data_IF_279662584693
#
_entry.id   IF_279662584693
#
_cell.length_a   1.000
_cell.length_b   1.000
_cell.length_c   1.000
_cell.angle_alpha   90.00
_cell.angle_beta   90.00
_cell.angle_gamma   90.00
#
_symmetry.space_group_name_H-M   'P 1'
#
loop_
_entity.id
_entity.type
_entity.pdbx_description
1 polymer ?
#
# COMPACT_ATOMS: atom_id res chain seq x y z
N UNK A 1 11.50 16.23 -1.53
CA UNK A 1 12.43 16.41 -0.29
C UNK A 1 13.31 17.68 -0.46
N UNK A 2 14.37 17.82 -1.27
CA UNK A 2 15.37 18.50 -1.47
C UNK A 2 14.65 20.08 -1.56
N UNK A 3 13.82 20.24 -2.44
CA UNK A 3 12.93 21.51 -2.64
C UNK A 3 12.45 22.28 -2.00
N UNK A 4 12.36 21.47 -0.59
CA UNK A 4 11.46 22.23 0.24
C UNK A 4 12.87 21.94 1.61
N UNK A 5 13.49 21.74 1.45
CA UNK A 5 14.76 21.32 2.66
C UNK A 5 14.12 20.64 3.97
N UNK A 6 13.22 19.70 3.84
CA UNK A 6 12.95 18.18 4.58
C UNK A 6 13.75 17.60 4.36
N UNK A 7 14.09 16.84 5.87
CA UNK A 7 14.87 15.96 6.18
C UNK A 7 13.81 15.02 7.11
N UNK A 8 14.05 13.79 7.29
CA UNK A 8 13.55 12.31 7.86
C UNK A 8 14.32 11.87 8.81
N UNK A 9 14.20 11.43 9.98
CA UNK A 9 14.83 11.20 11.12
C UNK A 9 15.68 9.95 10.89
N UNK A 10 14.30 8.94 10.09
CA UNK A 10 14.73 7.60 9.47
C UNK A 10 13.48 7.18 8.79
N UNK A 11 14.03 6.29 7.78
CA UNK A 11 13.04 5.77 7.06
C UNK A 11 12.99 3.85 6.96
N UNK A 12 12.21 3.05 6.90
CA UNK A 12 12.45 1.70 7.46
C UNK A 12 11.53 1.04 6.46
N UNK A 13 11.69 -0.28 6.30
CA UNK A 13 10.84 -1.40 5.23
C UNK A 13 11.90 -1.82 4.04
N UNK A 14 11.04 -1.51 2.60
CA UNK A 14 12.11 -1.96 1.68
C UNK A 14 12.97 -0.94 1.68
N UNK A 15 13.97 -0.97 0.92
CA UNK A 15 15.29 -0.08 0.52
C UNK A 15 15.55 -0.19 -1.06
N UNK A 16 15.69 0.55 -1.45
CA UNK A 16 16.44 0.97 -2.60
C UNK A 16 16.98 2.27 -3.21
N UNK A 17 17.67 1.92 -4.10
CA UNK A 17 18.83 2.93 -4.51
C UNK A 17 18.82 4.58 -4.14
N UNK A 18 17.39 5.02 -4.38
CA UNK A 18 16.69 6.42 -4.22
C UNK A 18 16.95 6.91 -2.69
N UNK A 19 16.69 5.88 -1.45
CA UNK A 19 16.84 5.53 -0.21
C UNK A 19 18.19 5.73 0.32
N UNK A 20 19.36 5.34 -0.22
CA UNK A 20 20.84 4.89 -0.04
C UNK A 20 20.81 6.48 -0.50
N UNK A 21 20.66 6.67 -1.31
CA UNK A 21 21.36 8.20 -2.17
C UNK A 21 20.90 8.95 -1.09
N UNK A 22 19.39 9.72 -0.53
CA UNK A 22 18.75 10.20 0.62
C UNK A 22 19.70 10.12 1.44
N UNK A 23 19.98 8.79 2.26
CA UNK A 23 20.93 8.64 3.33
C UNK A 23 22.47 9.28 2.90
N UNK A 24 22.97 9.01 1.75
CA UNK A 24 24.43 9.90 1.55
C UNK A 24 24.46 11.31 1.01
N UNK A 25 23.50 11.72 0.91
CA UNK A 25 23.00 13.26 0.74
C UNK A 25 22.64 13.36 2.44
N UNK A 26 22.74 13.02 3.61
CA UNK A 26 22.40 13.63 4.84
C UNK A 26 20.89 14.22 4.79
N UNK A 27 19.61 13.66 3.80
CA UNK A 27 18.49 13.85 3.93
C UNK A 27 17.34 12.50 4.44
N UNK A 28 18.01 11.97 4.76
CA UNK A 28 17.57 10.57 5.82
C UNK A 28 18.67 10.32 7.02
N UNK A 29 18.27 10.61 8.11
CA UNK A 29 19.02 10.40 9.09
C UNK A 29 19.69 8.77 9.50
N UNK A 30 18.54 7.87 9.37
CA UNK A 30 19.24 6.42 9.07
C UNK A 30 17.97 5.57 8.25
N UNK A 31 18.39 4.67 7.62
CA UNK A 31 17.91 3.72 7.18
C UNK A 31 17.96 2.21 7.91
N UNK A 32 16.62 2.00 7.82
CA UNK A 32 16.76 0.62 9.17
C UNK A 32 15.60 -0.27 8.11
N UNK A 33 16.23 -1.20 7.51
CA UNK A 33 16.08 -2.48 6.24
C UNK A 33 15.79 -3.72 6.72
N UNK A 34 14.20 -3.89 6.22
CA UNK A 34 13.98 -5.60 6.34
C UNK A 34 13.57 -5.89 4.98
N UNK A 35 14.32 -5.71 4.14
CA UNK A 35 14.39 -6.10 2.57
C UNK A 35 15.36 -5.50 1.80
N UNK A 36 15.84 -5.67 0.97
CA UNK A 36 16.59 -5.09 -0.59
C UNK A 36 15.82 -5.01 -1.16
N UNK A 37 15.73 -4.20 -2.08
CA UNK A 37 15.15 -4.31 -3.72
C UNK A 37 15.91 -4.51 -4.81
N UNK A 38 17.32 -3.74 -4.18
CA UNK A 38 18.50 -4.01 -5.82
C UNK A 38 19.49 -3.75 -5.33
N UNK A 39 20.49 -4.09 -6.15
CA UNK A 39 21.82 -4.49 -5.48
C UNK A 39 22.82 -2.57 -4.65
N UNK A 40 21.96 -1.83 -5.01
CA UNK A 40 22.46 -0.52 -4.20
C UNK A 40 22.32 -0.42 -2.80
N UNK A 41 21.02 -1.04 -2.60
CA UNK A 41 20.77 -1.37 -1.11
C UNK A 41 21.57 -2.17 -0.60
N UNK A 42 21.70 -3.33 -0.94
CA UNK A 42 22.28 -4.40 -0.60
C UNK A 42 23.89 -4.34 -0.16
N UNK A 43 24.45 -3.17 -1.32
CA UNK A 43 25.66 -3.16 -1.22
C UNK A 43 26.02 -1.98 -0.05
N UNK A 44 25.15 -0.80 0.04
CA UNK A 44 24.66 -0.28 1.03
C UNK A 44 25.00 -0.38 2.58
N UNK A 45 24.59 -1.81 2.92
CA UNK A 45 24.67 -2.13 4.27
C UNK A 45 26.23 -2.49 4.46
N UNK A 46 26.68 -2.50 5.84
CA UNK A 46 27.89 -2.22 6.44
C UNK A 46 28.95 -1.30 5.69
N UNK A 47 28.49 -0.47 4.42
CA UNK A 47 29.27 0.40 3.82
C UNK A 47 28.62 1.45 4.18
N UNK A 48 27.01 1.91 4.47
CA UNK A 48 27.11 3.36 4.33
C UNK A 48 26.81 3.73 5.70
N UNK A 49 27.04 4.44 6.35
CA UNK A 49 27.35 4.68 8.00
C UNK A 49 25.75 5.20 8.08
N UNK A 50 24.60 4.66 9.20
CA UNK A 50 23.55 4.89 9.38
C UNK A 50 22.84 3.80 8.82
N UNK A 51 22.56 2.91 7.31
CA UNK A 51 22.75 1.64 6.99
C UNK A 51 22.66 0.74 8.18
N UNK A 52 20.88 0.10 8.72
CA UNK A 52 20.82 -0.75 9.44
C UNK A 52 19.64 -1.55 8.97
N UNK A 53 20.35 -3.35 9.11
CA UNK A 53 19.16 -4.31 8.88
C UNK A 53 18.41 -4.57 10.32
N UNK A 54 17.38 -5.09 10.06
CA UNK A 54 16.23 -5.46 11.46
C UNK A 54 15.59 -6.41 10.92
N UNK A 55 15.08 -7.33 12.06
CA UNK A 55 13.93 -8.40 11.69
C UNK A 55 12.45 -8.04 11.34
N UNK A 56 11.94 -9.10 10.51
CA UNK A 56 10.65 -8.63 10.32
C UNK A 56 9.80 -8.41 11.52
N UNK A 57 9.84 -9.21 12.34
CA UNK A 57 9.66 -8.94 13.87
C UNK A 57 9.90 -7.85 14.77
N UNK A 58 10.69 -7.57 14.59
CA UNK A 58 11.52 -6.17 14.93
C UNK A 58 10.94 -4.79 14.42
N UNK A 59 10.28 -5.13 12.85
CA UNK A 59 9.74 -4.16 11.87
C UNK A 59 8.26 -4.32 12.09
N UNK A 60 7.61 -5.42 12.07
CA UNK A 60 6.19 -5.04 12.19
C UNK A 60 5.24 -6.21 13.24
N UNK A 61 5.83 -6.61 13.71
CA UNK A 61 4.85 -8.22 14.62
C UNK A 61 4.03 -7.30 15.49
N UNK A 62 3.10 -7.83 15.73
CA UNK A 62 2.11 -6.72 16.61
C UNK A 62 2.13 -7.47 18.00
N UNK A 63 2.96 -8.42 18.67
CA UNK A 63 3.31 -8.89 19.76
C UNK A 63 4.76 -8.73 20.05
N UNK A 64 4.93 -7.60 19.53
CA UNK A 64 6.50 -6.42 19.62
C UNK A 64 5.89 -5.10 19.67
N UNK A 65 5.94 -4.72 21.22
CA UNK A 65 5.69 -3.56 21.70
C UNK A 65 6.36 -2.74 21.15
N UNK A 66 7.81 -2.61 20.78
CA UNK A 66 8.80 -2.04 20.27
C UNK A 66 8.30 -2.23 18.84
N UNK A 67 7.55 -2.23 17.82
CA UNK A 67 7.87 -2.43 16.69
C UNK A 67 7.96 -1.41 16.18
N UNK A 68 8.85 -1.60 15.01
CA UNK A 68 9.51 -0.34 14.43
C UNK A 68 7.86 0.72 13.75
N UNK A 69 7.56 -0.11 12.75
CA UNK A 69 6.29 0.55 12.75
C UNK A 69 5.18 1.37 13.14
N UNK A 70 5.07 0.88 14.51
CA UNK A 70 4.17 2.02 15.31
C UNK A 70 5.13 3.21 15.68
N UNK A 71 5.81 3.34 14.82
CA UNK A 71 6.24 5.33 15.21
C UNK A 71 6.70 5.48 14.25
N UNK A 72 6.12 5.01 13.04
CA UNK A 72 6.30 5.88 11.85
C UNK A 72 5.37 6.96 11.31
N UNK A 73 5.35 8.50 11.14
CA UNK A 73 4.91 9.24 11.02
C UNK A 73 3.72 8.97 9.49
N UNK A 74 4.41 8.57 9.13
CA UNK A 74 3.70 8.37 7.41
C UNK A 74 4.45 6.99 7.00
N UNK A 75 3.07 6.33 6.15
CA UNK A 75 4.10 4.86 5.14
C UNK A 75 3.61 5.20 3.83
N UNK A 76 4.63 4.58 2.77
CA UNK A 76 3.79 4.93 1.28
C UNK A 76 4.11 3.59 0.80
N UNK A 77 2.56 2.84 0.40
CA UNK A 77 2.32 1.71 -0.51
C UNK A 77 1.63 1.83 -1.22
N UNK A 78 1.90 0.52 -2.13
CA UNK A 78 1.63 0.50 -3.48
C UNK A 78 0.28 -0.47 -3.48
N UNK A 79 -0.72 -0.90 -3.86
CA UNK A 79 -1.66 -1.11 -4.40
C UNK A 79 -1.71 -1.81 -5.91
N UNK A 80 -2.30 -3.29 -5.88
CA UNK A 80 -2.96 -3.45 -7.24
C UNK A 80 -4.07 -3.22 -7.65
N UNK A 81 -5.35 -2.87 -6.20
CA UNK A 81 -6.27 -2.46 -6.34
C UNK A 81 -6.77 -1.79 -5.08
N UNK A 82 -7.68 -0.93 -4.93
CA UNK A 82 -8.26 -0.22 -4.17
C UNK A 82 -9.93 -0.20 -4.21
N UNK A 83 -10.38 -0.38 -3.31
CA UNK A 83 -12.26 0.09 -3.55
C UNK A 83 -12.74 1.34 -2.98
N UNK A 84 -14.09 1.76 -3.04
CA UNK A 84 -14.43 3.14 -2.62
C UNK A 84 -14.40 3.04 -1.06
N UNK A 85 -14.61 1.99 -0.24
CA UNK A 85 -14.13 1.94 0.86
C UNK A 85 -12.65 1.95 1.29
N UNK A 86 -11.90 2.27 0.53
CA UNK A 86 -10.29 1.78 0.77
C UNK A 86 -9.75 0.96 1.28
N UNK A 87 -10.60 -0.29 0.88
CA UNK A 87 -9.69 -1.35 1.09
C UNK A 87 -9.18 -1.83 -0.37
N UNK A 88 -7.55 -2.24 0.41
CA UNK A 88 -6.76 -2.73 -0.29
C UNK A 88 -6.38 -3.93 -1.05
N UNK A 89 -6.47 -4.23 -2.02
CA UNK A 89 -5.51 -5.77 -2.77
C UNK A 89 -4.18 -5.78 -2.92
N UNK A 90 -3.54 -6.06 -2.34
CA UNK A 90 -2.03 -6.80 -3.39
C UNK A 90 -2.02 -8.23 -3.31
N UNK A 91 -2.90 -8.80 -3.44
CA UNK A 91 -3.10 -10.43 -3.28
C UNK A 91 -3.29 -10.56 -4.94
N UNK A 92 -4.52 -10.56 -5.14
CA UNK A 92 -5.39 -10.94 -6.36
C UNK A 92 -5.47 -9.62 -7.38
N UNK A 93 -6.04 -10.02 -8.37
CA UNK A 93 -5.93 -9.00 -9.54
C UNK A 93 -7.78 -9.08 -9.15
N UNK A 94 -8.49 -8.21 -10.65
CA UNK A 94 -10.02 -7.85 -10.40
C UNK A 94 -10.61 -9.31 -11.12
N UNK A 95 -9.80 -9.93 -11.62
CA UNK A 95 -9.74 -11.26 -12.23
C UNK A 95 -9.93 -12.55 -11.63
N UNK A 96 -9.63 -12.14 -10.46
CA UNK A 96 -9.44 -12.85 -8.86
C UNK A 96 -7.88 -14.20 -9.25
N UNK A 97 -6.83 -13.54 -10.05
CA UNK A 97 -5.89 -14.42 -10.03
C UNK A 97 -4.35 -13.69 -9.17
N UNK A 98 -4.03 -15.19 -8.29
CA UNK A 98 -2.73 -14.72 -7.58
C UNK A 98 -1.83 -14.05 -8.15
N UNK A 99 -1.30 -12.59 -7.83
CA UNK A 99 -0.41 -12.06 -8.52
C UNK A 99 0.67 -11.59 -7.55
N UNK A 100 -0.14 -11.31 -6.37
CA UNK A 100 1.41 -10.95 -5.07
C UNK A 100 0.91 -11.56 -3.69
N UNK A 101 1.86 -10.81 -2.66
CA UNK A 101 1.44 -11.33 -1.43
C UNK A 101 1.40 -9.98 -0.60
N UNK A 102 0.79 -9.94 0.64
CA UNK A 102 0.43 -8.96 1.49
C UNK A 102 1.87 -8.30 2.26
N UNK A 103 2.50 -9.56 2.42
CA UNK A 103 3.63 -9.47 3.08
C UNK A 103 3.45 -8.60 4.48
N UNK A 104 4.62 -7.28 5.18
CA UNK A 104 3.97 -6.28 6.26
C UNK A 104 3.09 -5.18 5.84
N UNK A 105 2.66 -5.57 4.25
CA UNK A 105 1.38 -4.21 4.21
C UNK A 105 0.37 -3.77 4.87
N UNK A 106 -0.70 -4.30 5.77
CA UNK A 106 -1.31 -4.42 6.34
C UNK A 106 -0.97 -3.71 7.54
N UNK A 107 0.40 -4.84 8.25
CA UNK A 107 0.96 -4.11 9.59
C UNK A 107 1.62 -2.82 9.46
N UNK A 108 2.38 -2.39 8.40
CA UNK A 108 2.58 -1.36 8.63
C UNK A 108 1.41 -0.14 8.08
N UNK A 109 1.03 0.25 7.31
CA UNK A 109 -0.77 0.43 7.60
C UNK A 109 -0.95 0.98 8.64
N UNK A 110 -1.57 -0.57 9.59
CA UNK A 110 -2.15 -0.06 11.01
C UNK A 110 -1.39 0.24 11.96
N UNK A 111 0.04 0.25 11.87
CA UNK A 111 0.81 0.58 12.74
C UNK A 111 1.40 2.53 12.42
N UNK A 112 1.52 2.73 11.10
CA UNK A 112 2.08 4.29 10.70
C UNK A 112 0.93 5.03 11.11
N UNK A 113 0.82 6.83 11.31
CA UNK A 113 -0.34 7.77 11.60
C UNK A 113 -0.58 8.02 10.67
N UNK A 114 -0.10 7.97 9.42
CA UNK A 114 -0.68 8.34 8.05
C UNK A 114 -0.33 7.13 7.17
N UNK A 115 -1.22 6.83 6.61
CA UNK A 115 -1.07 5.39 5.45
C UNK A 115 -1.17 6.17 4.13
N UNK A 116 -0.22 5.96 3.01
CA UNK A 116 -0.73 7.08 2.03
C UNK A 116 -0.46 5.59 0.54
N UNK A 117 -1.72 5.42 -0.01
CA UNK A 117 -1.34 4.52 -1.06
C UNK A 117 -1.34 5.19 -2.32
N UNK A 118 -0.04 4.52 -3.18
CA UNK A 118 0.30 5.23 -4.44
C UNK A 118 0.13 3.72 -5.57
N UNK A 119 -0.84 4.23 -6.40
CA UNK A 119 -1.09 3.24 -7.69
C UNK A 119 -1.49 4.60 -9.10
N UNK A 120 -1.12 3.81 -10.32
CA UNK A 120 -1.60 4.62 -11.22
C UNK A 120 -3.38 4.44 -11.30
N UNK A 121 -4.24 5.47 -11.82
CA UNK A 121 -5.27 5.27 -12.02
C UNK A 121 -5.56 3.60 -13.03
N UNK A 122 -4.98 3.21 -13.78
CA UNK A 122 -5.29 2.29 -14.63
C UNK A 122 -3.54 1.49 -14.64
N UNK A 123 -3.85 0.50 -14.74
CA UNK A 123 -2.62 -0.57 -14.86
C UNK A 123 -3.08 -1.42 -16.66
N UNK A 124 -2.11 -0.89 -17.16
CA UNK A 124 -2.81 -1.78 -18.75
C UNK A 124 -4.33 -1.65 -18.76
N UNK A 125 -5.16 -2.35 -18.80
CA UNK A 125 -6.68 -2.36 -19.45
C UNK A 125 -7.46 -2.56 -17.54
N UNK A 126 -6.88 -2.45 -16.65
CA UNK A 126 -7.29 -2.61 -15.37
C UNK A 126 -7.85 -1.66 -14.76
N UNK A 127 -8.99 -1.03 -14.11
CA UNK A 127 -8.80 0.22 -13.19
C UNK A 127 -8.14 -0.24 -12.43
N UNK A 128 -7.76 0.28 -11.71
CA UNK A 128 -6.72 0.42 -9.97
C UNK A 128 -7.76 1.15 -8.90
N UNK A 129 -8.90 1.42 -8.92
CA UNK A 129 -10.03 2.06 -8.32
C UNK A 129 -10.99 1.43 -8.84
N UNK A 130 -11.54 0.36 -8.06
CA UNK A 130 -12.95 -0.01 -8.06
C UNK A 130 -13.74 -0.19 -7.17
N UNK A 131 -15.06 -0.37 -7.34
CA UNK A 131 -16.43 -0.51 -6.28
C UNK A 131 -15.81 -1.08 -5.48
N UNK A 132 -15.62 -2.35 -5.35
CA UNK A 132 -15.46 -4.11 -4.34
C UNK A 132 -13.63 -4.32 -5.09
N UNK A 133 -12.90 -4.44 -4.00
CA UNK A 133 -11.63 -5.24 -4.45
C UNK A 133 -12.32 -6.69 -3.92
N UNK A 134 -11.71 -7.62 -4.25
CA UNK A 134 -11.79 -9.41 -4.49
C UNK A 134 -11.58 -9.82 -3.39
N UNK A 135 -10.19 -9.37 -2.61
CA UNK A 135 -9.60 -9.82 -1.56
C UNK A 135 -8.99 -8.45 -1.03
N UNK A 136 -9.51 -8.73 0.31
CA UNK A 136 -8.84 -7.19 1.53
C UNK A 136 -7.79 -7.86 1.75
N UNK A 137 -6.79 -7.40 1.42
CA UNK A 137 -5.37 -7.36 2.01
C UNK A 137 -4.92 -6.42 3.12
N UNK A 138 -5.42 -5.40 2.89
CA UNK A 138 -5.68 -4.42 4.33
C UNK A 138 -6.65 -3.25 4.01
N UNK A 139 -7.28 -3.66 5.40
CA UNK A 139 -8.85 -2.57 5.58
C UNK A 139 -8.33 -1.33 5.57
N UNK A 140 -9.54 -0.73 5.10
CA UNK A 140 -9.36 0.56 4.22
C UNK A 140 -9.47 1.46 5.59
N UNK A 141 -10.01 0.90 6.98
CA UNK A 141 -10.00 1.90 8.69
C UNK A 141 -8.29 2.20 8.46
N UNK A 142 -7.43 1.22 8.10
CA UNK A 142 -6.16 1.48 8.10
C UNK A 142 -5.32 2.25 7.12
N UNK A 143 -5.99 2.99 5.85
CA UNK A 143 -5.79 3.75 4.96
C UNK A 143 -6.25 4.96 5.02
N UNK A 144 -5.46 6.08 5.09
CA UNK A 144 -5.93 7.69 4.82
C UNK A 144 -5.79 8.40 3.73
N UNK A 145 -5.32 8.08 2.67
CA UNK A 145 -4.96 8.69 1.17
C UNK A 145 -4.45 7.89 0.26
N UNK A 146 -5.31 7.83 -0.72
CA UNK A 146 -5.29 7.43 -2.13
C UNK A 146 -3.86 8.44 -2.99
N UNK A 147 -3.20 8.34 -3.81
CA UNK A 147 -2.69 9.50 -4.17
C UNK A 147 -2.61 8.54 -5.97
N UNK A 148 -2.93 8.71 -6.67
CA UNK A 148 -3.06 8.58 -8.21
C UNK A 148 -2.28 9.41 -9.25
N UNK A 149 -1.95 9.25 -10.90
CA UNK A 149 -2.18 10.06 -11.38
C UNK A 149 -2.84 11.15 -12.08
N UNK A 150 -4.45 11.11 -11.83
CA UNK A 150 -5.57 11.49 -11.78
C UNK A 150 -6.14 12.10 -10.68
N UNK A 151 -5.39 12.42 -9.25
CA UNK A 151 -5.66 13.16 -8.44
C UNK A 151 -5.32 12.00 -7.08
N UNK A 152 -5.85 12.88 -5.91
CA UNK A 152 -6.22 12.59 -4.54
C UNK A 152 -6.92 12.24 -4.31
N UNK A 153 -7.22 11.36 -3.48
CA UNK A 153 -8.52 10.76 -2.94
C UNK A 153 -7.87 10.39 -1.09
N UNK A 154 -9.08 11.31 -0.05
CA UNK A 154 -8.67 11.40 1.51
C UNK A 154 -9.90 10.46 1.89
N UNK A 155 -9.49 9.34 2.79
CA UNK A 155 -10.86 9.09 3.36
C UNK A 155 -11.57 9.83 4.13
N UNK A 156 -12.79 9.57 4.32
CA UNK A 156 -13.60 10.34 4.71
C UNK A 156 -13.64 10.34 6.06
N UNK A 157 -13.19 9.30 7.15
CA UNK A 157 -12.56 8.82 8.56
C UNK A 157 -11.43 9.63 8.64
N UNK A 158 -10.63 10.64 7.95
CA UNK A 158 -9.98 11.63 8.58
C UNK A 158 -9.97 13.00 8.42
N UNK A 159 -11.07 14.00 8.93
CA UNK A 159 -11.17 15.20 8.30
C UNK A 159 -10.14 15.89 8.64
N UNK A 160 -9.10 15.76 9.85
CA UNK A 160 -7.85 16.34 9.69
C UNK A 160 -7.11 16.24 8.23
N UNK A 161 -6.65 15.38 7.57
CA UNK A 161 -5.96 15.47 6.74
C UNK A 161 -6.85 16.48 5.39
N UNK A 162 -8.33 16.43 5.53
CA UNK A 162 -8.57 17.00 3.94
C UNK A 162 -8.78 18.59 4.62
N UNK A 163 -9.06 18.80 5.95
CA UNK A 163 -8.48 20.27 5.92
C UNK A 163 -7.10 20.70 6.28
N UNK A 164 -6.19 19.72 6.55
CA UNK A 164 -4.44 20.52 5.99
C UNK A 164 -4.40 19.93 4.22
N UNK A 165 -4.71 19.21 3.35
CA UNK A 165 -4.59 19.82 2.22
C UNK A 165 -5.59 20.85 1.81
N UNK A 166 -6.70 21.40 1.92
CA UNK A 166 -7.37 22.41 1.83
C UNK A 166 -6.36 23.63 2.18
N UNK A 167 -6.42 23.77 3.20
CA UNK A 167 -5.21 24.61 3.86
C UNK A 167 -4.03 24.83 3.01
N UNK A 168 -3.28 23.76 2.69
CA UNK A 168 -2.43 23.74 1.77
C UNK A 168 -2.49 24.40 0.39
N UNK A 169 -4.14 24.31 -0.23
CA UNK A 169 -4.28 24.73 -1.31
C UNK A 169 -4.14 23.45 -2.39
N UNK A 170 -4.04 22.46 -1.67
CA UNK A 170 -3.84 20.53 -2.73
C UNK A 170 -5.11 19.80 -2.64
N UNK A 171 -5.55 20.12 -4.32
CA UNK A 171 -6.96 19.51 -4.79
C UNK A 171 -6.52 18.52 -4.20
N UNK A 172 -8.51 17.58 -4.17
CA UNK A 172 -8.46 16.44 -3.76
C UNK A 172 -9.94 16.25 -4.24
N UNK A 173 -10.04 15.11 -4.59
CA UNK A 173 -11.26 14.88 -5.03
C UNK A 173 -11.52 13.29 -4.15
N UNK A 174 -13.07 12.51 -4.60
CA UNK A 174 -14.01 11.56 -3.72
C UNK A 174 -13.17 10.53 -4.46
N UNK A 175 -12.90 9.42 -4.23
CA UNK A 175 -12.87 8.08 -4.52
C UNK A 175 -13.34 7.68 -5.17
N UNK A 176 -14.59 7.88 -5.63
CA UNK A 176 -15.92 7.61 -6.21
C UNK A 176 -15.68 8.05 -7.57
N UNK A 177 -15.01 9.31 -7.84
CA UNK A 177 -14.51 10.08 -8.48
C UNK A 177 -13.76 10.09 -9.54
N UNK A 178 -12.55 8.86 -8.81
CA UNK A 178 -11.56 8.40 -9.52
C UNK A 178 -11.93 6.92 -9.99
N UNK A 179 -12.38 6.26 -9.35
CA UNK A 179 -13.34 4.94 -9.98
C UNK A 179 -14.07 5.33 -10.95
N UNK A 180 -14.96 6.29 -11.28
CA UNK A 180 -16.35 6.25 -12.59
C UNK A 180 -15.21 6.90 -13.05
N UNK A 181 -14.00 7.81 -13.05
CA UNK A 181 -12.52 8.14 -13.87
C UNK A 181 -12.10 6.63 -14.85
N UNK A 182 -12.32 6.26 -14.02
CA UNK A 182 -11.03 4.61 -14.16
C UNK A 182 -11.91 3.98 -14.74
N UNK A 183 -13.31 3.80 -14.69
CA UNK A 183 -14.34 2.94 -15.50
C UNK A 183 -14.58 3.54 -17.09
N UNK A 184 -14.51 4.95 -16.81
CA UNK A 184 -14.68 5.63 -18.23
C UNK A 184 -13.99 5.65 -18.78
N UNK A 185 -12.54 5.09 -18.89
CA UNK A 185 -11.68 4.64 -19.75
C UNK A 185 -11.04 2.85 -20.07
N UNK A 186 -11.31 2.16 -18.61
CA UNK A 186 -10.91 0.93 -19.60
C UNK A 186 -12.27 -0.48 -19.05
N UNK A 187 -13.41 0.88 -19.03
CA UNK A 187 -14.47 -0.29 -18.59
C UNK A 187 -14.48 -0.60 -16.84
N UNK A 188 -16.03 -1.73 -17.10
CA UNK A 188 -15.83 -2.07 -15.10
C UNK A 188 -15.66 -3.28 -15.43
N UNK A 189 -14.60 -3.91 -14.77
CA UNK A 189 -13.72 -5.37 -14.68
C UNK A 189 -15.70 -6.26 -14.56
N UNK A 190 -15.20 -7.46 -15.40
CA UNK A 190 -16.56 -8.58 -15.45
C UNK A 190 -16.10 -9.26 -14.02
N UNK A 191 -17.24 -9.52 -13.62
CA UNK A 191 -17.68 -10.24 -12.00
C UNK A 191 -17.20 -11.52 -11.69
N UNK A 192 -16.09 -11.60 -11.21
CA UNK A 192 -14.92 -13.00 -11.45
C UNK A 192 -16.51 -13.95 -10.43
N UNK A 193 -16.68 -15.24 -10.79
CA UNK A 193 -16.95 -16.28 -10.81
C UNK A 193 -16.21 -17.09 -9.44
N UNK A 194 -16.64 -17.70 -8.51
CA UNK A 194 -15.98 -18.25 -7.26
C UNK A 194 -16.95 -19.88 -7.37
N UNK A 195 -15.92 -20.78 -7.27
CA UNK A 195 -16.29 -21.79 -6.32
C UNK A 195 -16.62 -21.46 -4.78
N UNK A 196 -17.18 -22.38 -3.95
CA UNK A 196 -17.01 -22.35 -2.69
C UNK A 196 -15.57 -22.97 -1.87
N UNK A 197 -14.78 -23.76 -2.80
CA UNK A 197 -13.62 -24.08 -2.11
C UNK A 197 -12.94 -22.77 -1.91
N UNK A 198 -12.39 -22.72 -0.58
CA UNK A 198 -11.76 -21.86 0.03
C UNK A 198 -10.13 -22.22 -0.21
N UNK A 199 -9.23 -21.62 -0.68
CA UNK A 199 -8.01 -22.15 -1.07
C UNK A 199 -6.82 -21.35 -0.10
N UNK A 200 -7.53 -20.61 0.35
CA UNK A 200 -6.30 -19.69 1.23
C UNK A 200 -7.28 -18.67 2.26
N UNK A 201 -6.73 -18.07 3.48
CA UNK A 201 -7.54 -17.61 4.71
C UNK A 201 -6.32 -16.35 4.88
N UNK A 202 -6.85 -15.18 4.76
CA UNK A 202 -6.18 -13.91 5.22
C UNK A 202 -6.49 -13.79 6.76
N UNK A 203 -5.11 -13.83 7.51
CA UNK A 203 -5.28 -13.47 8.89
C UNK A 203 -4.73 -11.99 9.18
N UNK A 204 -5.92 -11.10 9.87
CA UNK A 204 -5.12 -10.14 10.33
C UNK A 204 -4.19 -9.92 11.26
N UNK A 205 -3.57 -8.67 11.86
CA UNK A 205 -2.62 -9.02 12.54
C UNK A 205 -2.49 -8.97 13.95
N UNK A 206 -4.29 -9.30 14.08
CA UNK A 206 -4.54 -9.56 16.02
C UNK A 206 -5.21 -11.01 15.79
N UNK A 207 -4.85 -12.11 14.74
CA UNK A 207 -4.52 -13.37 14.55
C UNK A 207 -6.66 -13.57 13.75
N UNK A 208 -7.42 -12.28 14.27
CA UNK A 208 -8.91 -12.80 13.73
C UNK A 208 -8.65 -13.04 11.96
N UNK A 209 -9.68 -13.46 11.75
CA UNK A 209 -9.94 -13.45 10.31
C UNK A 209 -10.34 -12.19 9.21
N UNK A 210 -9.44 -12.25 8.07
CA UNK A 210 -9.58 -10.75 7.59
C UNK A 210 -10.12 -11.00 6.22
N UNK A 211 -9.89 -12.20 5.71
CA UNK A 211 -10.56 -12.26 4.20
C UNK A 211 -10.42 -13.82 3.90
N UNK A 212 -11.02 -14.58 2.56
CA UNK A 212 -10.57 -15.97 2.23
C UNK A 212 -10.39 -15.56 0.84
N UNK A 213 -9.49 -16.25 0.15
CA UNK A 213 -9.16 -16.44 -1.42
C UNK A 213 -10.40 -18.20 -1.60
N UNK A 214 -10.90 -17.48 -3.01
CA UNK A 214 -11.73 -18.79 -3.32
C UNK A 214 -11.14 -19.29 -4.43
N UNK A 215 -11.27 -20.46 -4.95
CA UNK A 215 -10.72 -20.91 -6.06
C UNK A 215 -11.90 -20.34 -7.22
N UNK A 216 -11.40 -20.24 -8.62
CA UNK A 216 -11.93 -19.38 -9.47
C UNK A 216 -12.60 -20.43 -10.21
N UNK A 217 -13.71 -20.50 -10.65
CA UNK A 217 -14.92 -21.15 -11.74
C UNK A 217 -13.90 -21.14 -13.40
N UNK A 218 -13.46 -22.29 -13.87
CA UNK A 218 -13.18 -21.96 -15.15
C UNK A 218 -13.90 -21.31 -15.89
N UNK A 219 -13.38 -20.32 -16.50
CA UNK A 219 -14.08 -19.29 -17.54
C UNK A 219 -13.90 -20.55 -18.53
N UNK A 220 -15.61 -20.34 -19.06
CA UNK A 220 -16.17 -20.68 -20.50
C UNK A 220 -16.17 -20.19 -21.23
N UNK A 221 -15.30 -20.10 -22.53
CA UNK A 221 -15.69 -20.05 -23.70
C UNK A 221 -16.76 -19.91 -24.10
N UNK A 222 -17.64 -19.57 -24.21
CA UNK A 222 -19.42 -19.76 -25.17
C UNK A 222 -18.77 -19.91 -26.82
N UNK A 223 -18.39 -20.79 -27.67
CA UNK A 223 -18.05 -20.57 -28.91
C UNK A 223 -18.83 -19.90 -29.56
#
# INVERSE_FOLDING_TARGET
MDERGIKMGWAIGGICKPMVELLQKGKVGKVIDVQDFDLDAVNSINQTPGHFEMSASQYANPANKGAFVNKLDFVVLAALEIDTDFNVNVLTGSDGVLRGAPGGHPDTAAGSKCCIIVTPLIRGRMATVCEKVVTVTTPGDCVDVLVTDYGIAVNPRRPDLIECLDKAGIPHVSIESLKEKAYSIVGRPDEVQFEDQVVAVLEARDGTLLDVVRKIKPYTFDD
#
